data_IF_798478189692
#
_entry.id   IF_798478189692
#
_cell.length_a   1.000
_cell.length_b   1.000
_cell.length_c   1.000
_cell.angle_alpha   90.00
_cell.angle_beta   90.00
_cell.angle_gamma   90.00
#
_symmetry.space_group_name_H-M   'P 1'
#
loop_
_entity.id
_entity.type
_entity.pdbx_description
1 polymer ?
#
# COMPACT_ATOMS: atom_id res chain seq x y z
N UNK A 1 -43.94 1.08 13.02
CA UNK A 1 -44.60 2.45 13.40
C UNK A 1 -43.31 3.13 13.09
N UNK A 2 -44.02 4.11 12.09
CA UNK A 2 -43.23 4.87 11.40
C UNK A 2 -43.15 5.99 12.65
N UNK A 3 -41.93 6.49 13.21
CA UNK A 3 -41.26 7.24 14.16
C UNK A 3 -40.24 7.92 13.51
N UNK A 4 -40.44 9.51 12.71
CA UNK A 4 -39.33 10.36 12.04
C UNK A 4 -38.62 10.20 12.75
N UNK A 5 -36.96 11.07 12.68
CA UNK A 5 -36.35 11.31 13.23
C UNK A 5 -35.87 12.18 14.46
N UNK A 6 -37.61 12.40 14.99
CA UNK A 6 -37.96 13.42 15.83
C UNK A 6 -38.56 12.49 17.11
N UNK A 7 -38.67 11.07 17.60
CA UNK A 7 -39.21 10.76 18.89
C UNK A 7 -37.70 10.81 20.17
N UNK A 8 -38.15 11.01 21.13
CA UNK A 8 -38.06 11.39 22.45
C UNK A 8 -36.57 10.54 23.17
N UNK A 9 -36.16 10.95 24.01
CA UNK A 9 -35.09 10.08 24.34
C UNK A 9 -35.59 8.47 25.32
N UNK A 10 -37.00 9.03 25.98
CA UNK A 10 -37.35 8.03 26.67
C UNK A 10 -37.93 6.85 25.59
N UNK A 11 -38.62 7.75 24.88
CA UNK A 11 -39.52 6.52 23.46
C UNK A 11 -38.41 5.22 22.74
N UNK A 12 -37.32 6.07 22.42
CA UNK A 12 -36.25 4.67 22.38
C UNK A 12 -35.79 4.29 23.27
N UNK A 13 -35.63 4.47 24.89
CA UNK A 13 -35.59 3.32 25.80
C UNK A 13 -36.64 1.99 25.42
N UNK A 14 -37.88 2.76 25.80
CA UNK A 14 -39.34 2.10 26.12
C UNK A 14 -38.95 0.87 24.67
N UNK A 15 -38.64 1.24 23.34
CA UNK A 15 -38.72 0.33 21.79
C UNK A 15 -37.09 -0.45 22.34
N UNK A 16 -36.10 0.45 22.73
CA UNK A 16 -34.86 -0.66 22.61
C UNK A 16 -35.04 -1.65 23.71
N UNK A 17 -36.28 -1.55 25.14
CA UNK A 17 -36.48 -2.72 26.30
C UNK A 17 -37.55 -3.15 25.26
N UNK A 18 -38.27 -3.22 24.50
CA UNK A 18 -39.25 -4.03 23.88
C UNK A 18 -38.56 -5.01 22.63
N UNK A 19 -37.55 -4.52 22.37
CA UNK A 19 -37.04 -5.92 21.24
C UNK A 19 -35.76 -6.06 22.02
N UNK A 20 -35.11 -6.00 23.12
CA UNK A 20 -34.42 -6.58 24.52
C UNK A 20 -35.24 -7.91 24.55
N UNK A 21 -36.66 -7.65 25.01
CA UNK A 21 -37.28 -8.94 25.52
C UNK A 21 -37.78 -9.90 24.67
N UNK A 22 -37.68 -9.46 22.82
CA UNK A 22 -38.01 -10.21 21.89
C UNK A 22 -36.78 -10.66 21.31
N UNK A 23 -35.87 -10.33 22.44
CA UNK A 23 -34.29 -11.35 21.80
C UNK A 23 -33.87 -10.87 20.53
N UNK A 24 -34.38 -9.61 19.99
CA UNK A 24 -33.56 -9.16 18.98
C UNK A 24 -32.50 -7.89 19.01
N UNK A 25 -31.83 -8.38 19.45
CA UNK A 25 -30.43 -7.76 19.66
C UNK A 25 -29.92 -6.66 19.27
N UNK A 26 -29.80 -6.75 17.50
CA UNK A 26 -29.72 -5.76 16.81
C UNK A 26 -30.50 -4.91 16.98
N UNK A 27 -31.75 -4.34 16.86
CA UNK A 27 -32.80 -3.47 17.15
C UNK A 27 -32.21 -3.17 18.26
N UNK A 28 -32.79 -3.80 19.32
CA UNK A 28 -31.80 -3.50 20.76
C UNK A 28 -31.34 -2.59 21.22
N UNK A 29 -29.89 -3.13 20.74
CA UNK A 29 -28.61 -2.39 20.34
C UNK A 29 -28.84 -0.38 19.74
N UNK A 30 -29.68 -1.00 18.43
CA UNK A 30 -29.77 0.39 17.42
C UNK A 30 -30.46 1.15 18.61
N UNK A 31 -31.48 0.89 18.90
CA UNK A 31 -32.12 1.75 19.40
C UNK A 31 -31.83 2.42 20.92
N UNK A 32 -30.97 1.49 21.80
CA UNK A 32 -30.28 2.11 23.15
C UNK A 32 -29.14 2.92 22.76
N UNK A 33 -28.18 2.87 21.61
CA UNK A 33 -27.76 3.84 20.91
C UNK A 33 -28.19 5.14 20.67
N UNK A 34 -29.54 5.19 19.98
CA UNK A 34 -30.46 6.32 19.35
C UNK A 34 -30.92 6.99 20.94
N UNK A 35 -31.09 6.46 21.88
CA UNK A 35 -31.25 6.82 23.36
C UNK A 35 -29.85 7.18 23.97
N UNK A 36 -28.74 7.03 23.58
CA UNK A 36 -27.59 7.41 24.55
C UNK A 36 -26.74 6.73 25.21
N UNK A 37 -27.75 5.45 25.41
CA UNK A 37 -27.30 4.27 26.45
C UNK A 37 -26.51 3.41 26.22
N UNK A 38 -25.12 4.06 25.69
CA UNK A 38 -23.82 3.35 24.83
C UNK A 38 -23.31 1.82 25.65
N UNK A 39 -23.19 1.80 26.77
CA UNK A 39 -23.14 0.23 27.36
C UNK A 39 -24.28 -0.47 27.45
N UNK A 40 -25.32 -0.76 26.92
CA UNK A 40 -26.24 -1.32 26.98
C UNK A 40 -26.36 -1.72 25.61
N UNK A 41 -26.60 -0.62 24.58
CA UNK A 41 -26.06 -0.76 22.96
C UNK A 41 -25.15 -1.83 23.08
N UNK A 42 -24.05 -1.29 23.00
CA UNK A 42 -23.32 -2.10 22.83
C UNK A 42 -23.09 -3.75 23.30
N UNK A 43 -23.05 -3.97 24.57
CA UNK A 43 -23.65 -4.96 24.85
C UNK A 43 -24.58 -6.12 24.39
N UNK A 44 -25.58 -5.69 23.77
CA UNK A 44 -26.69 -5.91 22.66
C UNK A 44 -26.20 -5.95 21.13
N UNK A 45 -25.46 -5.45 20.96
CA UNK A 45 -24.86 -5.27 19.57
C UNK A 45 -24.08 -6.98 19.42
N UNK A 46 -23.37 -7.07 20.58
CA UNK A 46 -22.16 -7.73 20.69
C UNK A 46 -22.61 -9.22 20.70
N UNK A 47 -24.00 -8.99 21.41
CA UNK A 47 -25.12 -10.66 21.66
C UNK A 47 -25.49 -10.92 19.77
N UNK A 48 -25.53 -9.88 19.42
CA UNK A 48 -26.10 -10.30 17.76
C UNK A 48 -25.07 -11.23 17.10
N UNK A 49 -25.76 -12.14 16.43
CA UNK A 49 -25.09 -13.06 15.84
C UNK A 49 -23.76 -12.46 14.60
N UNK A 50 -22.39 -13.39 14.60
CA UNK A 50 -21.90 -12.10 13.88
C UNK A 50 -21.54 -13.03 12.73
N UNK A 51 -21.60 -11.96 11.46
CA UNK A 51 -21.52 -12.28 9.77
C UNK A 51 -20.07 -11.31 9.80
N UNK A 52 -19.78 -11.57 8.75
CA UNK A 52 -18.42 -10.65 8.25
C UNK A 52 -18.44 -9.37 7.87
N UNK A 53 -19.81 -9.24 7.17
CA UNK A 53 -20.41 -7.67 7.23
C UNK A 53 -21.52 -7.47 8.21
N UNK A 54 -21.34 -7.62 9.82
CA UNK A 54 -22.15 -7.41 10.88
C UNK A 54 -22.60 -5.89 10.71
N UNK A 55 -23.65 -5.53 10.58
CA UNK A 55 -24.39 -4.37 10.68
C UNK A 55 -24.24 -3.95 11.97
N UNK A 56 -24.25 -4.87 13.19
CA UNK A 56 -24.58 -5.07 14.61
C UNK A 56 -22.79 -4.63 14.81
N UNK A 57 -21.88 -4.78 14.82
CA UNK A 57 -20.62 -4.64 14.92
C UNK A 57 -20.19 -3.37 14.35
N UNK A 58 -20.62 -2.74 13.39
CA UNK A 58 -20.93 -1.13 12.63
C UNK A 58 -20.93 -0.63 13.79
N UNK A 59 -22.34 -0.88 14.20
CA UNK A 59 -22.86 0.10 15.29
C UNK A 59 -22.10 -0.08 16.60
N UNK A 60 -21.27 -0.91 16.75
CA UNK A 60 -20.74 -0.97 17.67
C UNK A 60 -19.76 -0.34 18.45
N UNK A 61 -18.76 -0.18 16.82
CA UNK A 61 -17.58 0.61 16.84
C UNK A 61 -18.12 2.26 16.62
N UNK A 62 -19.62 2.29 16.50
CA UNK A 62 -20.02 4.18 16.14
C UNK A 62 -20.25 4.18 17.93
N UNK A 63 -20.50 3.36 18.13
CA UNK A 63 -20.97 3.35 19.59
C UNK A 63 -20.09 4.07 20.44
N UNK A 64 -19.27 2.75 20.17
CA UNK A 64 -17.91 3.65 20.95
C UNK A 64 -17.22 4.37 21.03
N UNK A 65 -17.06 4.78 19.60
CA UNK A 65 -16.82 5.88 18.96
C UNK A 65 -17.27 7.65 19.67
N UNK A 66 -18.98 7.62 20.33
CA UNK A 66 -19.42 8.60 20.52
C UNK A 66 -19.27 8.72 21.95
N UNK A 67 -18.65 7.15 22.84
CA UNK A 67 -19.18 6.91 24.25
C UNK A 67 -17.73 7.87 24.80
N UNK A 68 -16.59 7.73 24.09
CA UNK A 68 -15.38 8.23 24.80
C UNK A 68 -14.99 7.12 25.69
N UNK A 69 -15.72 5.87 26.03
CA UNK A 69 -15.21 4.80 27.51
C UNK A 69 -14.35 3.99 26.70
N UNK A 70 -13.16 4.22 27.70
CA UNK A 70 -12.00 3.17 28.28
C UNK A 70 -12.27 1.78 27.49
N UNK A 71 -13.68 1.45 29.06
CA UNK A 71 -13.48 0.07 29.76
C UNK A 71 -14.64 -0.64 28.30
N UNK A 72 -15.07 0.05 27.61
CA UNK A 72 -16.41 -0.27 26.58
C UNK A 72 -14.92 -0.27 25.28
N UNK A 73 -14.19 0.24 25.13
CA UNK A 73 -13.40 0.30 24.30
C UNK A 73 -12.35 -0.99 24.41
N UNK A 74 -12.06 -1.06 25.48
CA UNK A 74 -11.46 -2.70 25.88
C UNK A 74 -12.43 -3.41 25.94
N UNK A 75 -13.84 -3.60 26.29
CA UNK A 75 -14.12 -4.57 25.38
C UNK A 75 -14.55 -4.91 24.27
N UNK A 76 -14.94 -4.40 23.60
CA UNK A 76 -15.18 -4.16 22.10
C UNK A 76 -13.34 -5.20 21.45
N UNK A 77 -12.55 -4.53 21.85
CA UNK A 77 -11.07 -5.43 21.82
C UNK A 77 -11.08 -6.87 21.96
N UNK A 78 -11.12 -6.87 23.26
CA UNK A 78 -11.43 -8.33 23.62
C UNK A 78 -12.67 -9.04 23.05
N UNK A 79 -13.15 -8.29 22.50
CA UNK A 79 -14.44 -9.31 21.53
C UNK A 79 -13.72 -9.32 19.97
N UNK A 80 -12.96 -8.69 19.65
CA UNK A 80 -12.55 -8.60 18.31
C UNK A 80 -11.40 -9.46 18.08
N UNK A 81 -10.74 -9.34 19.16
CA UNK A 81 -9.59 -10.61 19.43
C UNK A 81 -10.07 -12.00 20.00
N UNK A 82 -11.18 -12.16 20.27
CA UNK A 82 -11.88 -13.38 20.14
C UNK A 82 -12.03 -14.40 21.66
N UNK A 83 -11.37 -13.39 22.50
CA UNK A 83 -11.19 -13.66 23.76
C UNK A 83 -12.13 -13.87 24.64
N UNK A 84 -13.46 -13.74 24.19
CA UNK A 84 -15.25 -13.64 24.48
C UNK A 84 -15.55 -14.72 23.94
N UNK A 85 -14.92 -15.21 22.86
CA UNK A 85 -16.00 -16.43 21.85
C UNK A 85 -15.00 -17.50 21.25
N UNK A 86 -13.82 -17.13 21.84
CA UNK A 86 -12.30 -17.89 21.28
C UNK A 86 -12.61 -17.79 19.71
N UNK A 87 -13.14 -17.27 19.05
CA UNK A 87 -12.94 -16.39 17.00
C UNK A 87 -12.30 -15.23 17.53
N UNK A 88 -11.33 -15.09 17.32
CA UNK A 88 -10.64 -14.01 16.31
C UNK A 88 -11.49 -13.17 15.24
N UNK A 89 -11.62 -11.89 15.58
CA UNK A 89 -12.44 -11.20 14.38
C UNK A 89 -11.50 -11.06 12.63
N UNK A 90 -12.15 -10.66 11.82
CA UNK A 90 -11.26 -10.00 10.64
C UNK A 90 -10.76 -8.56 11.35
N UNK A 91 -9.41 -8.47 11.55
CA UNK A 91 -8.52 -7.39 11.50
C UNK A 91 -8.38 -6.23 11.07
N UNK A 92 -9.67 -5.95 10.39
CA UNK A 92 -10.35 -5.39 9.56
C UNK A 92 -11.42 -4.19 10.60
N UNK A 93 -11.77 -5.01 11.46
CA UNK A 93 -12.87 -4.26 11.91
C UNK A 93 -11.85 -3.34 13.63
N UNK A 94 -11.02 -4.13 14.53
CA UNK A 94 -9.92 -3.62 14.68
C UNK A 94 -9.64 -2.26 14.50
N UNK A 95 -8.86 -2.29 13.14
CA UNK A 95 -8.28 -0.55 12.02
C UNK A 95 -9.53 0.07 12.22
N UNK A 96 -11.33 -0.44 12.11
CA UNK A 96 -11.90 0.63 11.74
C UNK A 96 -12.13 0.87 13.37
N UNK A 97 -11.67 0.15 14.24
CA UNK A 97 -12.14 0.46 15.66
C UNK A 97 -11.07 1.84 15.91
N UNK A 98 -9.74 1.28 15.61
CA UNK A 98 -8.86 2.49 16.23
C UNK A 98 -8.56 3.96 15.05
N UNK A 99 -8.99 3.38 13.85
CA UNK A 99 -9.89 4.80 13.10
C UNK A 99 -11.05 5.91 14.10
N UNK A 100 -12.21 5.19 14.33
CA UNK A 100 -13.45 5.80 14.54
C UNK A 100 -12.23 6.70 16.44
N UNK A 101 -11.71 5.58 16.87
CA UNK A 101 -11.29 6.51 18.21
C UNK A 101 -10.02 7.30 17.70
N UNK A 102 -9.70 7.89 16.95
CA UNK A 102 -8.31 8.41 16.19
C UNK A 102 -6.94 8.31 16.60
N UNK A 103 -7.07 6.86 17.34
CA UNK A 103 -5.52 6.47 17.36
C UNK A 103 -4.71 5.52 15.90
N UNK A 104 -4.54 6.47 15.26
CA UNK A 104 -3.89 6.01 14.31
C UNK A 104 -2.46 5.03 14.44
N UNK A 105 -1.70 5.33 15.47
CA UNK A 105 -0.43 4.70 15.50
C UNK A 105 -1.13 2.94 15.52
N UNK A 106 -1.67 2.71 16.50
CA UNK A 106 -2.67 1.23 16.51
C UNK A 106 -2.87 1.36 15.26
N UNK A 107 -4.02 1.90 14.44
CA UNK A 107 -4.44 1.75 13.10
C UNK A 107 -3.21 1.46 12.06
N UNK A 108 -2.27 2.45 12.47
CA UNK A 108 -1.37 1.89 11.44
C UNK A 108 -0.92 0.29 11.57
N UNK A 109 -0.36 0.12 12.97
CA UNK A 109 0.21 -1.39 12.68
C UNK A 109 -0.40 -2.20 12.04
N UNK A 110 -1.91 -2.06 12.55
CA UNK A 110 -3.29 -3.18 11.94
C UNK A 110 -3.35 -2.93 10.64
N UNK A 111 -3.21 -2.18 9.54
CA UNK A 111 -3.18 -1.62 8.70
C UNK A 111 -2.33 -2.25 7.91
N UNK A 112 -0.67 -2.52 8.42
CA UNK A 112 0.28 -3.56 7.61
C UNK A 112 0.59 -4.87 8.10
N UNK A 113 -0.32 -4.91 9.13
CA UNK A 113 -0.66 -6.66 9.03
C UNK A 113 -1.80 -7.17 8.22
N UNK A 114 -3.35 -6.39 7.77
CA UNK A 114 -4.15 -6.56 7.05
C UNK A 114 -3.28 -6.43 5.39
N UNK A 115 -2.71 -5.80 5.29
CA UNK A 115 -1.81 -5.67 3.88
C UNK A 115 -1.03 -6.45 3.56
N UNK A 116 -0.45 -7.52 4.91
CA UNK A 116 0.25 -8.63 4.69
C UNK A 116 -0.37 -10.15 4.31
N UNK A 117 -1.45 -10.07 5.11
CA UNK A 117 -2.86 -10.97 4.95
C UNK A 117 -2.85 -10.82 3.46
N UNK A 118 -3.27 -9.73 2.61
CA UNK A 118 -3.79 -9.48 1.43
C UNK A 118 -2.14 -9.94 0.43
N UNK A 119 -1.55 -9.39 0.71
CA UNK A 119 -0.21 -9.65 -0.51
C UNK A 119 0.07 -11.41 -0.38
N UNK A 120 0.00 -12.32 1.48
CA UNK A 120 -0.14 -13.33 1.27
C UNK A 120 -1.35 -14.38 0.51
N UNK A 121 -2.29 -13.97 0.52
CA UNK A 121 -3.34 -14.47 -0.59
C UNK A 121 -3.51 -14.11 -1.87
N UNK A 122 -2.58 -13.29 -2.17
CA UNK A 122 -2.41 -12.94 -3.50
C UNK A 122 -2.93 -11.30 -4.23
N UNK A 123 -3.58 -10.66 -3.30
CA UNK A 123 -4.60 -9.65 -3.37
C UNK A 123 -3.86 -8.38 -3.19
N UNK A 124 -2.81 -8.38 -4.25
CA UNK A 124 -1.91 -6.78 -3.85
C UNK A 124 -2.15 -5.55 -4.57
N UNK A 125 -3.43 -5.23 -4.98
CA UNK A 125 -3.95 -4.55 -5.37
C UNK A 125 -4.71 -3.99 -3.93
N UNK A 126 -5.58 -4.79 -3.43
CA UNK A 126 -6.52 -4.55 -2.23
C UNK A 126 -5.69 -3.69 -0.94
N UNK A 127 -4.36 -4.92 -0.57
CA UNK A 127 -3.23 -4.16 -0.07
C UNK A 127 -2.68 -2.99 -0.24
N UNK A 128 -2.36 -2.73 -1.60
CA UNK A 128 -1.82 -1.41 -2.64
C UNK A 128 -2.66 -0.15 -1.52
N UNK A 129 -4.28 -0.27 -2.26
CA UNK A 129 -5.45 0.51 -2.13
C UNK A 129 -5.57 0.98 -0.16
N UNK A 130 -5.21 -0.14 0.46
CA UNK A 130 -5.52 -0.18 2.13
C UNK A 130 -4.59 1.10 2.75
N UNK A 131 -3.29 0.59 2.48
CA UNK A 131 -2.37 1.12 2.58
C UNK A 131 -2.08 2.65 2.04
N UNK A 132 -2.46 2.94 0.82
CA UNK A 132 -2.59 4.07 0.31
C UNK A 132 -3.66 5.13 1.12
N UNK A 133 -5.08 4.85 1.30
CA UNK A 133 -5.81 5.46 1.63
C UNK A 133 -5.81 6.04 3.46
N UNK A 134 -4.85 5.10 3.90
CA UNK A 134 -4.00 5.24 5.68
C UNK A 134 -3.28 6.33 5.43
N UNK A 135 -2.17 6.03 4.61
CA UNK A 135 -0.92 7.04 4.19
C UNK A 135 -1.64 8.86 3.84
N UNK A 136 -2.36 8.65 2.81
CA UNK A 136 -3.76 9.88 2.97
C UNK A 136 -3.91 10.48 4.03
N UNK A 137 -4.53 9.72 4.82
CA UNK A 137 -5.54 9.71 6.23
C UNK A 137 -4.09 10.25 7.42
N UNK A 138 -3.20 9.76 7.15
CA UNK A 138 -2.41 10.77 8.23
C UNK A 138 -1.68 11.68 7.33
N UNK A 139 -1.58 11.83 5.97
CA UNK A 139 -0.88 13.20 5.60
C UNK A 139 -2.05 14.57 6.32
N UNK A 140 -3.31 13.78 5.52
CA UNK A 140 -4.11 15.14 5.61
C UNK A 140 -4.33 15.58 7.18
N UNK A 141 -3.80 15.19 8.36
CA UNK A 141 -3.68 15.21 9.62
C UNK A 141 -2.05 15.66 10.21
N UNK A 142 -1.28 16.00 9.56
CA UNK A 142 -0.18 16.41 9.77
C UNK A 142 0.69 15.19 10.55
N UNK A 143 0.36 14.41 10.51
CA UNK A 143 0.20 12.87 10.89
C UNK A 143 1.63 11.91 10.12
N UNK A 144 2.89 11.85 11.08
CA UNK A 144 3.88 11.01 10.31
C UNK A 144 3.20 9.50 9.74
N UNK A 145 4.18 9.15 8.83
CA UNK A 145 3.66 7.94 7.89
C UNK A 145 4.76 7.27 9.10
N UNK A 146 4.33 5.89 9.07
CA UNK A 146 5.46 4.56 9.90
C UNK A 146 5.94 4.32 8.65
N UNK A 147 7.52 3.85 8.33
CA UNK A 147 8.61 3.34 8.07
C UNK A 147 8.35 2.59 7.58
N UNK A 148 7.59 1.43 7.65
CA UNK A 148 7.27 0.30 7.37
C UNK A 148 6.10 -0.12 6.46
N UNK A 149 5.17 1.31 7.15
CA UNK A 149 4.04 1.47 5.64
C UNK A 149 3.93 1.88 4.48
N UNK A 150 5.32 2.94 4.41
CA UNK A 150 5.45 3.56 3.44
C UNK A 150 6.82 2.60 2.80
N UNK A 151 7.64 1.70 3.14
CA UNK A 151 8.15 1.02 2.49
C UNK A 151 7.35 -0.19 1.55
N UNK A 152 6.78 -0.65 2.62
CA UNK A 152 5.52 -1.77 2.19
C UNK A 152 4.42 -1.39 0.98
N UNK A 153 4.12 -0.10 1.18
CA UNK A 153 3.31 0.32 -0.21
C UNK A 153 4.14 0.57 -1.27
N UNK A 154 5.33 1.49 -1.52
CA UNK A 154 6.56 1.50 -2.03
C UNK A 154 6.52 0.03 -2.81
N UNK A 155 6.85 -1.23 -2.24
CA UNK A 155 7.10 -2.13 -3.27
C UNK A 155 5.97 -2.93 -3.79
N UNK A 156 4.52 -2.84 -2.87
CA UNK A 156 2.97 -2.36 -3.53
C UNK A 156 3.22 -1.91 -5.20
N UNK A 157 3.71 -0.78 -4.83
CA UNK A 157 3.08 0.54 -5.82
C UNK A 157 4.09 -0.01 -7.30
N UNK A 158 5.60 -0.40 -6.92
CA UNK A 158 6.76 -1.09 -7.55
C UNK A 158 5.71 -1.93 -8.66
N UNK A 159 5.38 -3.00 -7.82
CA UNK A 159 4.30 -4.08 -8.14
C UNK A 159 3.18 -3.49 -9.19
N UNK A 160 2.84 -2.49 -9.12
CA UNK A 160 1.38 -1.93 -10.14
C UNK A 160 2.16 -1.23 -11.02
N UNK A 161 3.63 -0.73 -10.98
CA UNK A 161 4.25 0.04 -12.10
C UNK A 161 4.82 -0.65 -13.03
N UNK A 162 5.28 -2.12 -12.60
CA UNK A 162 5.64 -2.76 -13.83
C UNK A 162 4.84 -3.18 -14.28
N UNK A 163 3.52 -3.22 -14.31
CA UNK A 163 2.38 -3.59 -15.51
C UNK A 163 1.97 -2.47 -16.19
N UNK A 164 2.31 -1.05 -15.71
CA UNK A 164 1.91 -0.09 -16.29
C UNK A 164 2.75 0.48 -17.13
N UNK A 165 4.25 -0.08 -16.88
CA UNK A 165 5.75 0.23 -18.08
C UNK A 165 5.72 -1.19 -18.84
N UNK A 166 5.19 -2.04 -18.89
CA UNK A 166 4.81 -3.18 -19.67
C UNK A 166 4.08 -3.04 -20.86
N UNK A 167 2.66 -2.14 -20.66
CA UNK A 167 1.63 -2.01 -21.06
C UNK A 167 2.29 -0.92 -22.38
N UNK A 168 3.54 0.18 -21.57
CA UNK A 168 3.50 1.38 -22.42
C UNK A 168 5.42 1.26 -22.97
N UNK A 169 5.34 -0.38 -23.31
CA UNK A 169 6.48 -0.72 -24.23
C UNK A 169 7.64 -0.58 -23.45
N UNK A 170 8.02 0.37 -22.09
CA UNK A 170 9.10 0.79 -21.67
C UNK A 170 9.66 -0.76 -20.92
N UNK A 171 10.14 -1.74 -21.23
CA UNK A 171 11.00 -2.71 -20.66
C UNK A 171 11.95 -2.51 -19.76
N UNK A 172 12.66 -1.43 -19.90
CA UNK A 172 13.65 -0.88 -18.85
C UNK A 172 13.01 -0.43 -17.22
N UNK A 173 12.08 0.33 -17.49
CA UNK A 173 11.48 0.69 -16.27
C UNK A 173 10.99 -0.66 -15.54
N UNK A 174 10.15 -1.31 -16.71
CA UNK A 174 9.52 -2.81 -16.34
C UNK A 174 10.49 -3.38 -15.57
N UNK A 175 11.36 -4.11 -15.97
CA UNK A 175 12.43 -4.61 -14.98
C UNK A 175 12.96 -4.00 -14.22
N UNK A 176 13.00 -2.69 -13.94
CA UNK A 176 13.89 -2.81 -12.73
C UNK A 176 12.38 -2.33 -11.71
N UNK A 177 11.16 -2.08 -11.89
CA UNK A 177 10.63 -2.49 -10.66
C UNK A 177 10.30 -3.63 -10.55
N UNK A 178 10.29 -4.61 -11.58
CA UNK A 178 10.52 -6.45 -11.21
C UNK A 178 11.42 -6.84 -10.52
N UNK A 179 12.73 -5.94 -10.64
CA UNK A 179 13.67 -6.16 -9.76
C UNK A 179 13.72 -6.31 -8.57
N UNK A 180 12.97 -4.94 -8.77
CA UNK A 180 12.85 -4.97 -6.56
C UNK A 180 11.35 -5.40 -6.04
N UNK A 181 10.53 -6.09 -7.03
CA UNK A 181 9.74 -6.93 -6.50
C UNK A 181 10.55 -8.52 -6.12
N UNK A 182 11.51 -8.98 -6.93
CA UNK A 182 11.99 -10.21 -7.02
C UNK A 182 12.63 -10.17 -5.95
N UNK A 183 13.50 -9.08 -5.71
CA UNK A 183 14.06 -9.05 -4.51
C UNK A 183 13.52 -9.30 -3.13
N UNK A 184 12.19 -8.84 -3.30
CA UNK A 184 11.18 -8.75 -2.02
C UNK A 184 10.02 -10.60 -2.38
N UNK A 185 10.89 -11.41 -2.85
CA UNK A 185 9.78 -12.32 -3.29
C UNK A 185 8.97 -13.20 -2.69
N UNK A 186 9.40 -13.15 -1.23
CA UNK A 186 8.88 -13.62 0.28
C UNK A 186 8.13 -12.93 0.36
N UNK A 187 7.88 -11.59 0.27
CA UNK A 187 6.15 -10.94 0.42
C UNK A 187 4.89 -11.27 -0.55
N UNK A 188 5.35 -12.00 -1.86
CA UNK A 188 4.72 -11.88 -3.34
C UNK A 188 4.31 -13.69 -2.59
N UNK A 189 4.14 -14.46 -2.20
CA UNK A 189 3.83 -15.54 -1.84
C UNK A 189 3.20 -16.35 -3.38
N UNK A 190 2.29 -16.01 -3.38
CA UNK A 190 1.26 -16.35 -4.38
C UNK A 190 0.90 -16.22 -5.55
N UNK A 191 2.38 -15.59 -5.91
CA UNK A 191 2.71 -14.97 -7.24
C UNK A 191 4.05 -15.34 -7.65
N UNK A 192 5.14 -16.05 -6.77
CA UNK A 192 6.43 -16.00 -7.11
C UNK A 192 6.69 -16.58 -8.77
N UNK A 193 6.63 -17.80 -9.34
CA UNK A 193 6.72 -18.24 -10.72
C UNK A 193 6.15 -17.03 -11.50
N UNK A 194 5.01 -16.27 -11.91
CA UNK A 194 4.67 -15.02 -12.96
C UNK A 194 5.54 -14.09 -12.52
N UNK A 195 5.75 -13.48 -11.33
CA UNK A 195 6.79 -12.52 -11.16
C UNK A 195 8.01 -12.85 -11.50
N UNK A 196 8.48 -13.87 -11.40
CA UNK A 196 10.08 -14.32 -11.68
C UNK A 196 10.20 -14.26 -13.08
N UNK A 197 9.20 -15.20 -14.04
CA UNK A 197 9.06 -15.48 -15.11
C UNK A 197 9.03 -13.76 -15.39
N UNK A 198 7.89 -12.72 -15.57
CA UNK A 198 8.00 -11.74 -16.36
C UNK A 198 9.41 -10.57 -16.01
N UNK A 199 10.13 -10.99 -14.22
CA UNK A 199 11.57 -10.03 -14.41
C UNK A 199 12.53 -10.84 -15.58
N UNK A 200 12.56 -11.93 -15.64
CA UNK A 200 13.58 -12.65 -17.02
C UNK A 200 13.01 -12.10 -18.24
N UNK A 201 11.82 -11.85 -18.49
CA UNK A 201 11.70 -11.65 -19.75
C UNK A 201 11.81 -10.09 -19.86
N UNK A 202 11.46 -9.11 -19.47
CA UNK A 202 11.22 -7.96 -19.55
C UNK A 202 12.72 -7.26 -19.34
N UNK A 203 14.01 -8.03 -18.37
CA UNK A 203 15.25 -8.19 -18.29
C UNK A 203 15.49 -8.44 -19.72
N UNK A 204 15.78 -9.43 -20.46
CA UNK A 204 15.65 -9.91 -21.89
C UNK A 204 15.94 -8.64 -23.06
N UNK A 205 14.50 -8.15 -22.90
CA UNK A 205 14.29 -6.85 -23.59
C UNK A 205 14.63 -5.77 -23.51
N UNK A 206 15.16 -5.50 -22.14
CA UNK A 206 15.93 -4.02 -21.81
C UNK A 206 16.93 -4.65 -21.78
N UNK A 207 17.92 -5.39 -22.44
CA UNK A 207 19.63 -5.75 -22.17
C UNK A 207 20.04 -5.79 -20.95
N UNK A 208 19.31 -6.31 -19.99
CA UNK A 208 19.59 -6.36 -18.20
C UNK A 208 20.49 -8.66 -18.18
N UNK A 209 21.69 -8.49 -18.86
CA UNK A 209 22.04 -9.96 -19.19
C UNK A 209 21.59 -10.51 -17.69
N UNK A 210 22.76 -9.58 -16.57
CA UNK A 210 23.12 -10.31 -15.96
C UNK A 210 21.88 -10.37 -14.43
N UNK A 211 21.04 -9.31 -14.74
CA UNK A 211 19.83 -9.99 -13.53
C UNK A 211 18.89 -11.01 -14.70
N UNK A 212 18.99 -11.12 -15.75
CA UNK A 212 18.51 -12.29 -16.70
C UNK A 212 18.32 -13.64 -16.31
N UNK A 213 19.77 -13.04 -15.97
CA UNK A 213 20.55 -14.92 -16.20
C UNK A 213 20.40 -15.45 -14.61
N UNK A 214 20.41 -14.36 -13.59
CA UNK A 214 20.37 -14.58 -12.53
C UNK A 214 19.00 -15.02 -11.87
N UNK A 215 17.86 -14.92 -12.13
CA UNK A 215 16.27 -14.73 -11.97
C UNK A 215 16.07 -15.89 -12.97
N UNK A 216 16.67 -16.00 -13.91
CA UNK A 216 16.08 -17.33 -14.85
C UNK A 216 16.92 -18.80 -14.43
N UNK A 217 18.48 -18.49 -13.48
CA UNK A 217 19.16 -19.28 -12.92
C UNK A 217 18.09 -20.14 -11.74
N UNK A 218 17.27 -19.24 -11.13
CA UNK A 218 16.37 -19.26 -9.72
C UNK A 218 15.21 -20.01 -10.17
N UNK A 219 14.75 -19.39 -11.40
CA UNK A 219 13.77 -20.07 -11.63
C UNK A 219 13.47 -21.63 -12.06
N UNK A 220 15.17 -22.08 -12.62
CA UNK A 220 15.07 -23.31 -12.87
C UNK A 220 15.77 -24.38 -11.64
N UNK A 221 15.52 -24.07 -10.60
CA UNK A 221 15.98 -24.78 -9.52
C UNK A 221 14.46 -25.42 -9.20
N UNK A 222 14.69 -26.86 -8.69
CA UNK A 222 13.67 -27.76 -8.42
C UNK A 222 12.15 -27.43 -7.97
N UNK A 223 12.08 -26.40 -6.89
CA UNK A 223 11.67 -25.72 -6.52
C UNK A 223 10.19 -25.08 -7.18
N UNK A 224 10.92 -24.27 -8.25
CA UNK A 224 10.59 -23.83 -9.30
C UNK A 224 9.95 -23.92 -10.55
N UNK A 225 11.29 -25.11 -11.10
CA UNK A 225 11.09 -25.77 -12.23
C UNK A 225 9.64 -26.49 -12.76
N UNK A 226 9.13 -27.13 -11.98
CA UNK A 226 8.12 -27.95 -12.33
C UNK A 226 6.62 -27.00 -12.26
N UNK A 227 6.80 -26.06 -11.84
CA UNK A 227 5.70 -25.13 -11.93
C UNK A 227 5.85 -23.67 -12.68
N UNK A 228 6.82 -23.35 -13.83
CA UNK A 228 7.11 -23.20 -14.86
C UNK A 228 6.34 -23.59 -15.77
N UNK A 229 5.89 -23.05 -16.97
CA UNK A 229 5.25 -23.53 -18.09
C UNK A 229 6.55 -24.26 -19.27
N UNK A 230 6.21 -25.10 -20.04
CA UNK A 230 7.43 -25.69 -20.46
C UNK A 230 8.01 -25.04 -21.65
N UNK A 231 7.10 -23.87 -22.01
CA UNK A 231 7.53 -22.82 -23.47
C UNK A 231 9.01 -22.08 -22.70
N UNK A 232 8.56 -21.42 -21.54
CA UNK A 232 8.96 -20.57 -21.03
C UNK A 232 10.57 -21.02 -20.24
N UNK A 233 10.44 -22.27 -19.87
CA UNK A 233 11.53 -23.59 -19.07
C UNK A 233 12.20 -23.80 -20.33
N UNK A 234 12.33 -24.18 -21.26
CA UNK A 234 13.01 -24.74 -22.15
C UNK A 234 14.06 -23.41 -22.75
N UNK A 235 13.04 -21.59 -22.56
CA UNK A 235 13.54 -20.60 -23.42
C UNK A 235 14.74 -20.51 -22.15
N UNK A 236 14.14 -20.33 -20.85
CA UNK A 236 15.58 -19.98 -19.99
C UNK A 236 16.54 -20.89 -19.51
N UNK A 237 16.54 -22.36 -19.89
CA UNK A 237 17.67 -23.87 -19.82
C UNK A 237 17.98 -23.19 -21.12
N UNK A 238 18.29 -22.53 -22.39
CA UNK A 238 18.78 -22.49 -23.70
C UNK A 238 19.51 -20.81 -22.94
N UNK A 239 18.88 -19.84 -22.38
CA UNK A 239 19.59 -18.82 -21.60
C UNK A 239 20.83 -19.42 -20.53
N UNK A 240 20.20 -19.84 -19.71
CA UNK A 240 21.49 -20.38 -18.72
C UNK A 240 22.80 -21.12 -19.54
N UNK A 241 22.25 -22.42 -20.61
CA UNK A 241 23.45 -22.76 -21.34
C UNK A 241 24.27 -22.06 -21.95
N UNK A 242 23.97 -21.04 -22.37
CA UNK A 242 24.36 -19.87 -23.76
C UNK A 242 25.10 -18.80 -22.78
N UNK A 243 25.81 -18.68 -21.55
CA UNK A 243 26.21 -17.47 -20.93
C UNK A 243 26.82 -16.38 -21.56
N UNK A 244 27.85 -17.34 -22.76
CA UNK A 244 28.74 -15.97 -23.56
C UNK A 244 28.14 -16.20 -25.26
N UNK A 245 27.29 -15.70 -25.85
CA UNK A 245 27.52 -15.34 -27.47
C UNK A 245 28.58 -13.97 -27.18
N UNK A 246 29.10 -13.50 -27.08
CA UNK A 246 29.44 -12.10 -28.14
C UNK A 246 28.67 -11.95 -29.51
N UNK A 247 28.28 -10.70 -29.21
CA UNK A 247 27.31 -10.36 -30.46
C UNK A 247 27.85 -10.75 -31.87
N UNK A 248 27.81 -11.83 -32.46
CA UNK A 248 27.98 -11.90 -33.90
C UNK A 248 26.73 -10.75 -34.28
N UNK A 249 27.16 -9.82 -35.67
CA UNK A 249 26.49 -8.94 -35.93
C UNK A 249 24.77 -9.56 -36.47
N UNK A 250 23.73 -9.48 -35.83
CA UNK A 250 22.58 -9.32 -36.24
C UNK A 250 22.42 -8.10 -37.11
N UNK A 251 22.66 -7.60 -38.44
CA UNK A 251 22.18 -6.83 -38.82
C UNK A 251 20.97 -6.61 -38.52
N UNK A 252 20.19 -5.29 -38.01
CA UNK A 252 19.13 -4.88 -38.13
C UNK A 252 18.67 -4.14 -36.68
N UNK A 253 18.71 -2.72 -36.63
CA UNK A 253 18.71 -1.69 -36.69
C UNK A 253 18.00 -1.82 -35.03
N UNK A 254 18.90 -1.94 -33.81
CA UNK A 254 18.59 -1.74 -32.62
C UNK A 254 19.95 -0.56 -32.29
N UNK A 255 19.16 0.38 -31.31
CA UNK A 255 20.41 1.25 -30.49
C UNK A 255 21.47 0.66 -29.53
N UNK A 256 22.57 0.99 -29.83
CA UNK A 256 23.87 1.01 -28.77
C UNK A 256 23.41 0.78 -27.15
N UNK A 257 22.98 -0.85 -27.11
CA UNK A 257 23.01 -1.08 -26.11
C UNK A 257 24.10 -1.40 -24.85
N UNK A 258 24.87 -1.15 -24.60
CA UNK A 258 26.07 -1.14 -23.90
C UNK A 258 26.11 -0.56 -22.26
N UNK A 259 25.18 0.30 -22.51
CA UNK A 259 24.83 1.24 -21.60
C UNK A 259 23.56 0.63 -20.30
N UNK A 260 22.70 0.08 -20.65
CA UNK A 260 21.47 -0.38 -20.44
C UNK A 260 21.51 -0.96 -18.91
N UNK A 261 22.51 -1.91 -18.50
CA UNK A 261 22.77 -2.22 -17.39
C UNK A 261 23.21 -1.66 -16.00
N UNK A 262 23.76 -0.09 -16.01
CA UNK A 262 24.13 0.88 -15.19
C UNK A 262 22.99 1.45 -14.98
N UNK A 263 22.75 1.70 -13.69
CA UNK A 263 21.32 2.02 -13.54
C UNK A 263 21.63 3.94 -12.92
N UNK A 264 21.41 4.65 -14.52
CA UNK A 264 21.97 6.02 -13.98
C UNK A 264 21.95 6.47 -12.29
N UNK A 265 23.02 6.96 -12.37
CA UNK A 265 23.22 8.06 -10.73
C UNK A 265 22.80 9.06 -11.26
N UNK A 266 21.28 9.55 -10.03
CA UNK A 266 20.67 10.56 -9.91
C UNK A 266 21.37 11.32 -8.57
N UNK A 267 20.99 12.56 -8.17
CA UNK A 267 21.14 12.82 -7.20
C UNK A 267 20.19 13.02 -5.78
N UNK A 268 21.10 12.49 -4.86
CA UNK A 268 20.30 12.08 -3.96
C UNK A 268 19.12 13.69 -3.02
N UNK A 269 17.21 13.75 -2.86
CA UNK A 269 17.02 15.13 -2.87
C UNK A 269 17.53 15.84 -1.48
N UNK A 270 18.04 15.02 -0.12
CA UNK A 270 18.47 15.34 1.15
C UNK A 270 19.51 15.99 0.65
N UNK A 271 20.56 15.05 0.74
CA UNK A 271 22.39 15.21 0.41
C UNK A 271 22.92 15.52 -0.68
N UNK A 272 22.14 15.56 -1.84
CA UNK A 272 22.68 15.38 -2.98
C UNK A 272 23.40 14.39 -3.50
N UNK A 273 24.10 13.66 -3.13
CA UNK A 273 25.40 12.09 -3.02
C UNK A 273 24.69 11.65 -4.07
N UNK A 274 25.28 10.93 -5.13
CA UNK A 274 24.94 10.55 -6.49
C UNK A 274 24.73 8.87 -5.95
N UNK A 275 23.44 8.22 -6.56
CA UNK A 275 23.19 7.38 -6.31
C UNK A 275 22.39 6.65 -7.47
N UNK A 276 21.98 5.19 -7.76
CA UNK A 276 21.65 4.47 -8.45
C UNK A 276 20.08 5.20 -8.76
N UNK A 277 19.47 5.57 -9.42
CA UNK A 277 17.97 6.12 -9.66
C UNK A 277 17.14 4.94 -8.87
N UNK A 278 17.02 3.75 -9.31
CA UNK A 278 16.20 2.75 -8.89
C UNK A 278 16.26 2.81 -7.25
N UNK A 279 17.71 3.13 -6.17
CA UNK A 279 17.38 3.30 -5.16
C UNK A 279 16.52 3.94 -4.06
N UNK A 280 16.05 3.64 -3.15
CA UNK A 280 15.26 4.53 -2.55
C UNK A 280 15.77 4.29 -1.00
N UNK A 281 17.09 4.17 -0.83
CA UNK A 281 17.19 4.41 0.24
C UNK A 281 19.14 5.04 0.08
N UNK A 282 19.18 6.30 0.78
CA UNK A 282 20.62 6.90 1.03
C UNK A 282 21.47 6.50 1.86
N UNK A 283 22.25 5.97 1.64
CA UNK A 283 23.67 4.95 2.68
C UNK A 283 24.31 6.73 3.57
N UNK A 284 24.33 7.58 2.44
CA UNK A 284 25.16 8.87 3.15
C UNK A 284 24.52 9.46 4.13
N UNK A 285 23.20 9.65 3.53
CA UNK A 285 22.23 10.47 5.11
C UNK A 285 21.48 9.78 5.82
N UNK A 286 21.65 8.30 5.49
CA UNK A 286 21.04 7.48 6.27
C UNK A 286 19.06 7.17 6.43
N UNK A 287 18.73 7.43 4.89
CA UNK A 287 17.39 8.00 4.93
C UNK A 287 16.87 7.39 3.50
N UNK A 288 15.45 7.03 4.41
CA UNK A 288 14.48 6.40 3.33
C UNK A 288 14.10 7.39 2.17
N UNK A 289 13.90 7.82 1.26
CA UNK A 289 13.90 8.80 -0.29
C UNK A 289 12.37 8.66 -0.57
N UNK A 290 11.50 9.59 -0.45
CA UNK A 290 10.72 9.42 -1.42
C UNK A 290 10.83 9.22 -3.12
N UNK A 291 10.08 7.99 -3.61
CA UNK A 291 9.85 8.15 -5.00
C UNK A 291 8.32 8.69 -5.83
N UNK A 292 8.89 8.65 -7.01
CA UNK A 292 8.28 9.31 -8.10
C UNK A 292 7.16 8.07 -8.59
N UNK A 293 6.05 8.33 -8.25
CA UNK A 293 4.67 7.88 -8.60
C UNK A 293 4.87 7.31 -9.96
N UNK A 294 5.25 7.60 -10.86
CA UNK A 294 5.25 6.90 -12.38
C UNK A 294 6.53 6.22 -12.50
N UNK A 295 7.86 6.63 -11.90
CA UNK A 295 8.72 5.83 -12.52
C UNK A 295 9.20 5.19 -11.36
N UNK A 296 8.88 5.12 -10.48
CA UNK A 296 9.14 4.31 -8.91
C UNK A 296 10.46 4.20 -8.61
N UNK A 297 11.43 5.82 -9.41
CA UNK A 297 12.70 5.79 -8.71
C UNK A 297 13.01 7.09 -7.84
N UNK A 298 13.88 6.87 -6.67
CA UNK A 298 13.84 7.96 -6.21
C UNK A 298 13.52 10.00 -6.88
N UNK A 299 12.77 10.71 -6.12
CA UNK A 299 12.58 12.07 -6.54
C UNK A 299 14.37 13.09 -6.78
N UNK A 300 14.23 13.35 -7.36
CA UNK A 300 15.18 14.25 -7.99
C UNK A 300 14.38 16.12 -7.47
N UNK A 301 15.24 16.84 -6.87
CA UNK A 301 14.92 18.06 -6.25
C UNK A 301 14.65 19.08 -7.16
N UNK A 302 15.29 19.16 -8.04
CA UNK A 302 15.26 20.05 -9.60
C UNK A 302 14.15 19.80 -9.79
N UNK A 303 13.61 18.31 -10.29
CA UNK A 303 12.68 18.09 -11.54
C UNK A 303 11.55 17.35 -10.54
N UNK A 304 11.06 18.59 -9.71
CA UNK A 304 9.75 17.85 -8.85
C UNK A 304 8.55 18.34 -8.99
N UNK A 305 7.18 17.36 -8.88
CA UNK A 305 6.37 17.88 -8.86
C UNK A 305 5.35 16.87 -7.68
N UNK A 306 4.19 16.85 -7.36
CA UNK A 306 3.32 16.41 -6.21
C UNK A 306 1.64 15.72 -7.70
N UNK A 307 1.08 14.91 -7.79
CA UNK A 307 0.31 14.56 -8.16
C UNK A 307 -1.04 15.73 -7.68
N UNK A 308 -1.58 15.92 -8.80
CA UNK A 308 -2.87 17.03 -8.57
C UNK A 308 -4.13 16.05 -7.04
N UNK A 309 -4.21 14.73 -7.67
CA UNK A 309 -5.26 14.19 -6.91
C UNK A 309 -4.95 13.49 -6.18
N UNK A 310 -3.64 12.99 -5.49
CA UNK A 310 -3.13 12.70 -4.23
C UNK A 310 -1.81 13.54 -3.45
N UNK A 311 -1.38 14.15 -3.80
CA UNK A 311 0.15 15.05 -3.11
C UNK A 311 1.31 14.16 -3.26
N UNK A 312 1.19 12.90 -3.35
CA UNK A 312 2.52 12.18 -3.97
C UNK A 312 3.24 12.59 -4.83
N UNK A 313 4.64 12.39 -4.80
CA UNK A 313 5.50 12.96 -4.91
C UNK A 313 5.98 11.92 -6.93
N UNK A 314 6.61 12.94 -7.77
CA UNK A 314 6.66 12.97 -8.82
C UNK A 314 7.53 13.34 -9.74
N UNK A 315 8.40 12.79 -10.54
CA UNK A 315 9.43 13.68 -11.31
C UNK A 315 8.91 14.41 -12.15
N UNK A 316 8.80 15.66 -12.41
CA UNK A 316 7.78 16.72 -13.42
C UNK A 316 8.18 16.48 -14.90
N UNK A 317 9.21 16.32 -15.11
CA UNK A 317 9.27 15.85 -16.96
C UNK A 317 9.00 14.78 -16.79
N UNK A 318 8.72 13.65 -15.97
CA UNK A 318 8.50 11.83 -16.32
C UNK A 318 6.98 11.88 -16.23
N UNK A 319 6.49 12.74 -15.31
CA UNK A 319 5.04 12.79 -15.15
C UNK A 319 4.15 13.58 -16.41
N UNK A 320 4.72 14.38 -17.12
CA UNK A 320 4.30 15.32 -18.24
C UNK A 320 4.38 14.49 -19.35
N UNK A 321 5.96 13.51 -19.78
CA UNK A 321 5.89 12.77 -20.69
C UNK A 321 5.14 11.50 -20.38
N UNK A 322 4.72 11.16 -19.38
CA UNK A 322 3.54 9.90 -19.08
C UNK A 322 2.19 10.47 -19.48
N UNK A 323 1.42 11.62 -19.34
CA UNK A 323 0.66 12.29 -19.80
C UNK A 323 0.49 12.52 -21.30
N UNK A 324 1.04 12.68 -21.48
CA UNK A 324 1.45 13.39 -23.22
C UNK A 324 1.38 11.84 -24.11
N UNK A 325 1.96 10.78 -23.42
CA UNK A 325 2.10 9.62 -24.12
C UNK A 325 0.98 8.56 -24.07
N UNK A 326 -0.04 9.45 -23.43
CA UNK A 326 -1.29 8.15 -22.76
C UNK A 326 -2.68 8.58 -23.18
N UNK A 327 -3.42 7.92 -23.55
CA UNK A 327 -4.74 8.30 -24.45
C UNK A 327 -5.97 9.02 -22.72
N UNK A 328 -5.68 8.21 -21.75
CA UNK A 328 -6.56 8.53 -20.69
C UNK A 328 -5.70 8.18 -19.57
N UNK A 329 -4.75 9.21 -19.13
CA UNK A 329 -3.70 9.75 -18.15
C UNK A 329 -4.44 9.32 -17.12
N UNK A 330 -4.17 8.81 -16.33
CA UNK A 330 -4.38 8.00 -14.71
C UNK A 330 -3.51 7.79 -13.93
N UNK A 331 -3.61 8.35 -12.85
CA UNK A 331 -2.15 8.24 -11.60
C UNK A 331 -2.40 7.27 -11.58
N UNK A 332 -0.97 6.01 -11.35
CA UNK A 332 -0.93 4.73 -11.02
C UNK A 332 -1.28 4.44 -9.02
N UNK A 333 -1.02 5.61 -8.68
CA UNK A 333 -1.10 5.30 -7.31
C UNK A 333 -2.85 5.35 -6.45
N UNK A 334 -3.33 6.63 -7.16
CA UNK A 334 -4.92 6.92 -6.59
C UNK A 334 -5.53 7.28 -7.86
N UNK A 335 -5.54 6.65 -9.10
CA UNK A 335 -6.21 6.50 -10.16
C UNK A 335 -6.85 7.65 -10.76
N UNK A 336 -6.63 9.03 -10.11
CA UNK A 336 -7.43 10.38 -10.45
C UNK A 336 -7.04 10.45 -11.59
N UNK A 337 -7.96 11.08 -12.81
CA UNK A 337 -7.45 11.55 -14.22
C UNK A 337 -6.57 12.70 -13.92
N UNK A 338 -5.50 12.96 -15.21
CA UNK A 338 -4.28 13.63 -15.04
C UNK A 338 -4.56 14.37 -16.08
N UNK A 339 -4.38 15.67 -16.01
CA UNK A 339 -4.14 16.26 -17.37
C UNK A 339 -3.16 17.42 -17.48
N UNK A 340 -2.23 17.64 -18.04
CA UNK A 340 -1.54 18.82 -18.42
C UNK A 340 -1.36 20.27 -17.60
N UNK A 341 -2.99 20.30 -17.67
CA UNK A 341 -2.87 21.95 -16.86
C UNK A 341 -3.30 21.54 -15.39
N UNK A 342 -3.31 20.75 -14.61
CA UNK A 342 -3.38 20.38 -13.33
C UNK A 342 -2.11 20.30 -12.98
N UNK A 343 -0.58 20.11 -13.76
CA UNK A 343 0.61 19.63 -13.14
C UNK A 343 1.28 20.91 -12.98
N UNK A 344 2.02 21.27 -12.10
CA UNK A 344 2.71 22.31 -12.48
C UNK A 344 4.47 22.08 -11.26
N UNK A 345 5.37 22.00 -11.90
CA UNK A 345 6.84 22.08 -10.95
C UNK A 345 6.86 22.76 -9.96
N UNK A 346 7.35 22.50 -8.86
CA UNK A 346 7.46 22.81 -7.47
C UNK A 346 8.53 23.82 -7.52
N UNK A 347 8.92 24.68 -7.29
CA UNK A 347 10.27 26.30 -7.85
C UNK A 347 11.28 25.28 -6.02
N UNK A 348 10.72 25.22 -4.64
CA UNK A 348 10.90 24.85 -3.69
C UNK A 348 10.30 23.32 -2.86
N UNK A 349 10.58 22.41 -3.47
CA UNK A 349 10.09 21.05 -2.38
C UNK A 349 11.08 20.59 -1.52
N UNK A 350 11.52 21.45 -1.29
CA UNK A 350 12.57 20.82 0.45
C UNK A 350 11.70 21.01 1.48
N UNK A 351 10.73 21.57 1.75
CA UNK A 351 9.31 21.16 2.97
C UNK A 351 8.74 19.85 2.32
N UNK A 352 7.99 19.56 1.01
CA UNK A 352 7.64 18.56 0.88
C UNK A 352 8.18 17.47 1.17
N UNK A 353 9.49 17.45 -0.11
CA UNK A 353 10.35 16.22 0.09
C UNK A 353 10.95 15.72 1.94
N UNK A 354 10.83 16.83 2.59
CA UNK A 354 11.31 16.60 3.92
C UNK A 354 9.89 15.85 4.67
N UNK A 355 8.89 16.06 4.22
CA UNK A 355 7.45 15.61 4.83
C UNK A 355 7.80 14.08 4.55
N UNK A 356 8.11 13.46 3.81
CA UNK A 356 8.43 12.00 2.80
C UNK A 356 9.56 11.21 3.38
N UNK A 357 10.48 12.06 3.80
CA UNK A 357 12.04 11.42 4.18
C UNK A 357 11.99 10.86 5.91
N UNK A 358 11.91 9.26 5.29
CA UNK A 358 12.23 9.16 6.84
C UNK A 358 13.40 8.81 7.41
N UNK A 359 13.74 9.47 8.47
CA UNK A 359 15.26 9.32 8.94
C UNK A 359 15.10 8.14 10.14
N UNK A 360 16.40 7.31 10.13
CA UNK A 360 16.74 6.30 10.94
C UNK A 360 16.62 6.29 12.25
N UNK A 361 16.83 7.61 12.60
CA UNK A 361 16.44 7.93 14.44
C UNK A 361 15.24 8.62 15.26
N UNK A 362 14.45 8.51 14.20
CA UNK A 362 12.72 8.93 14.40
C UNK A 362 12.48 7.74 15.29
N UNK A 363 12.70 6.69 15.11
CA UNK A 363 12.18 5.28 15.81
C UNK A 363 12.20 5.67 17.44
N UNK A 364 12.58 7.19 18.46
CA UNK A 364 12.36 7.80 19.59
C UNK A 364 11.88 9.17 19.13
N UNK A 365 10.84 9.01 19.68
CA UNK A 365 9.84 10.35 19.94
C UNK A 365 9.16 9.98 20.98
N UNK A 366 9.31 10.65 22.45
CA UNK A 366 9.20 10.27 23.30
C UNK A 366 7.91 10.80 23.70
N UNK A 367 7.43 9.39 24.99
CA UNK A 367 5.84 9.22 25.45
C UNK A 367 6.15 10.54 26.04
N UNK A 368 4.71 11.37 26.57
CA UNK A 368 4.25 12.13 26.71
C UNK A 368 4.58 13.73 26.46
N UNK A 369 3.76 14.82 26.54
CA UNK A 369 3.52 16.40 26.82
C UNK A 369 2.15 15.80 27.39
N UNK A 370 1.77 15.92 28.76
CA UNK A 370 0.74 16.28 29.26
C UNK A 370 0.63 17.43 28.83
N UNK A 371 -0.81 18.03 28.63
CA UNK A 371 -0.86 19.64 28.51
C UNK A 371 -1.04 20.38 30.02
N UNK A 372 -0.54 20.98 30.46
CA UNK A 372 -1.13 21.85 31.64
C UNK A 372 -2.32 22.70 31.43
#
# INVERSE_FOLDING_TARGET
CLLGKDANISEYQSIAHYFENEKNWYLAGKFYLMAKQYEKAIRNLLRSPYTENSPALDLALEAVGLADDTRLTHLLIVYLMGEADGVPKDARHLFRLYMVLKQYKEAARTAVIIAREEQTAGNYRSAHDLLFSLVQELKQRDLRVPAEMADNLALLHSYVLAKVHVKHGDHLRAARMLIRVAENISKFPSHVVPILTSTVIECQKAGLKTASFGYAAMLLRPEYREKLDPKHRRKFETLIRRPDRKPEHVAGDQPDHGNAEVDPATPCPSCSCLLAGSSLYCTECRSTLPYCIITGNHVIKNDFTVCPGCQFPAIYSELMSFIENSDDPSCPMCSSKLSRDSVRRVVDPSKIINAWITAADDEQLPAGQKAE
#
